data_IF_730420743918
#
_entry.id   IF_730420743918
#
_cell.length_a   1.000
_cell.length_b   1.000
_cell.length_c   1.000
_cell.angle_alpha   90.00
_cell.angle_beta   90.00
_cell.angle_gamma   90.00
#
_symmetry.space_group_name_H-M   'P 1'
#
loop_
_entity.id
_entity.type
_entity.pdbx_description
1 polymer ?
#
# COMPACT_ATOMS: atom_id res chain seq x y z
N UNK A 1 15.43 0.95 -4.05
CA UNK A 1 14.76 1.72 -2.87
C UNK A 1 14.93 3.20 -3.82
N UNK A 2 13.65 3.60 -3.79
CA UNK A 2 13.48 4.93 -4.70
C UNK A 2 13.78 5.87 -3.52
N UNK A 3 14.04 7.49 -3.99
CA UNK A 3 14.10 8.80 -3.68
C UNK A 3 12.36 9.00 -2.30
N UNK A 4 11.09 8.99 -3.16
CA UNK A 4 10.20 9.19 -2.58
C UNK A 4 9.64 7.69 -1.29
N UNK A 5 10.60 7.02 -1.43
CA UNK A 5 10.31 5.54 -0.69
C UNK A 5 10.99 5.78 0.09
N UNK A 6 12.26 6.42 0.40
CA UNK A 6 12.86 6.94 1.79
C UNK A 6 12.50 8.32 2.46
N UNK A 7 11.38 9.37 1.93
CA UNK A 7 10.79 10.11 1.66
C UNK A 7 9.86 9.53 3.00
N UNK A 8 9.10 8.67 2.15
CA UNK A 8 7.72 8.09 2.93
C UNK A 8 8.18 7.45 4.07
N UNK A 9 8.78 6.50 4.18
CA UNK A 9 9.70 5.87 5.65
C UNK A 9 9.84 6.97 6.50
N UNK A 10 10.56 7.99 6.36
CA UNK A 10 11.23 9.16 7.11
C UNK A 10 9.95 10.33 7.34
N UNK A 11 9.06 10.33 7.03
CA UNK A 11 7.66 10.84 6.73
C UNK A 11 6.80 10.41 8.66
N UNK A 12 6.52 9.08 7.58
CA UNK A 12 5.86 7.90 8.19
C UNK A 12 6.17 8.12 9.97
N UNK A 13 7.76 7.84 10.22
CA UNK A 13 7.90 7.39 11.23
C UNK A 13 7.84 7.94 12.46
N UNK A 14 7.61 9.68 12.42
CA UNK A 14 6.84 10.08 13.57
C UNK A 14 5.50 9.32 14.20
N UNK A 15 4.80 9.00 13.48
CA UNK A 15 3.53 8.25 13.68
C UNK A 15 3.46 6.66 13.76
N UNK A 16 4.56 6.23 13.59
CA UNK A 16 4.90 4.52 13.44
C UNK A 16 5.36 4.09 14.87
N UNK A 17 4.77 3.50 15.67
CA UNK A 17 5.23 2.40 17.10
C UNK A 17 6.35 1.74 16.35
N UNK A 18 6.59 1.17 15.21
CA UNK A 18 7.41 0.36 14.23
C UNK A 18 7.86 0.97 13.20
N UNK A 19 9.18 1.16 12.83
CA UNK A 19 9.76 1.67 11.81
C UNK A 19 8.97 1.33 10.28
N UNK A 20 8.83 1.65 9.23
CA UNK A 20 8.32 1.56 8.01
C UNK A 20 9.68 1.14 7.32
N UNK A 21 9.43 0.34 6.55
CA UNK A 21 10.15 -0.50 5.71
C UNK A 21 10.03 -0.70 4.58
N UNK A 22 11.16 -1.16 3.91
CA UNK A 22 11.09 -1.85 2.28
C UNK A 22 10.81 -3.36 2.40
N UNK A 23 10.30 -4.17 1.86
CA UNK A 23 10.20 -5.12 2.23
C UNK A 23 10.24 -5.96 0.52
N UNK A 24 10.61 -7.14 0.21
CA UNK A 24 11.11 -7.63 -1.05
C UNK A 24 9.38 -8.58 -1.05
N UNK A 25 8.69 -8.31 -1.83
CA UNK A 25 7.25 -8.83 -2.45
C UNK A 25 7.25 -9.77 -3.61
N UNK A 26 6.89 -11.05 -3.27
CA UNK A 26 7.21 -11.89 -4.77
C UNK A 26 5.47 -11.63 -5.44
N UNK A 27 5.22 -11.28 -6.55
CA UNK A 27 3.94 -10.95 -6.92
C UNK A 27 3.36 -12.18 -7.29
N UNK A 28 2.47 -12.40 -7.41
CA UNK A 28 1.83 -14.02 -7.31
C UNK A 28 -0.06 -13.45 -8.76
N UNK A 29 -0.24 -12.96 -9.37
CA UNK A 29 -1.32 -12.54 -9.62
C UNK A 29 -2.11 -13.53 -9.98
N UNK A 30 -3.49 -13.60 -9.08
CA UNK A 30 -4.16 -15.08 -9.18
C UNK A 30 -5.48 -14.60 -8.89
N UNK A 31 -5.73 -13.27 -8.06
CA UNK A 31 -7.50 -13.05 -7.87
C UNK A 31 -7.86 -11.78 -8.45
N UNK A 32 -8.78 -10.77 -7.38
CA UNK A 32 -9.15 -9.91 -8.57
C UNK A 32 -7.68 -8.58 -8.73
N UNK A 33 -8.85 -8.00 -9.88
CA UNK A 33 -7.76 -6.91 -10.12
C UNK A 33 -8.39 -5.67 -9.03
N UNK A 34 -7.66 -4.72 -8.97
CA UNK A 34 -7.77 -3.47 -8.14
C UNK A 34 -8.63 -4.03 -7.14
N UNK A 35 -8.61 -5.35 -6.33
CA UNK A 35 -9.16 -5.57 -4.94
C UNK A 35 -7.97 -6.22 -3.96
N UNK A 36 -6.81 -5.34 -3.91
CA UNK A 36 -6.23 -5.67 -3.08
C UNK A 36 -6.48 -6.18 -1.35
N UNK A 37 -7.12 -5.28 -0.38
CA UNK A 37 -7.41 -6.00 0.37
C UNK A 37 -8.46 -7.25 0.89
N UNK A 38 -9.47 -7.73 -0.11
CA UNK A 38 -10.11 -8.71 -0.12
C UNK A 38 -9.07 -9.97 -0.95
N UNK A 39 -8.44 -9.49 -1.19
CA UNK A 39 -7.94 -10.47 -2.12
C UNK A 39 -7.14 -11.04 -1.07
N UNK A 40 -6.07 -9.89 -0.70
CA UNK A 40 -5.02 -10.36 1.07
C UNK A 40 -5.71 -11.18 1.88
N UNK A 41 -7.03 -10.84 2.30
CA UNK A 41 -8.02 -11.11 3.31
C UNK A 41 -8.22 -12.80 2.71
N UNK A 42 -8.86 -12.94 1.89
CA UNK A 42 -8.92 -13.93 1.02
C UNK A 42 -8.37 -15.30 0.99
N UNK A 43 -7.06 -14.83 1.08
CA UNK A 43 -5.44 -15.57 0.92
C UNK A 43 -5.29 -15.99 2.43
N UNK A 44 -5.77 -15.40 3.57
CA UNK A 44 -5.80 -15.74 4.91
C UNK A 44 -5.33 -17.32 5.02
N UNK A 45 -5.99 -17.91 5.13
CA UNK A 45 -5.60 -19.63 5.06
C UNK A 45 -5.35 -20.71 3.43
N UNK A 46 -4.99 -19.93 2.77
CA UNK A 46 -4.88 -20.36 1.13
C UNK A 46 -2.83 -21.01 1.54
N UNK A 47 -2.81 -21.91 1.24
CA UNK A 47 -1.51 -22.02 0.75
C UNK A 47 -0.87 -21.77 -0.60
N UNK A 48 -0.67 -20.25 -0.70
CA UNK A 48 -0.48 -19.81 -2.33
C UNK A 48 1.01 -20.14 -2.42
N UNK A 49 1.82 -20.38 -1.62
CA UNK A 49 3.36 -20.54 -2.15
C UNK A 49 3.61 -22.01 -2.25
N UNK A 50 2.44 -23.26 -1.48
CA UNK A 50 2.81 -24.10 -1.67
C UNK A 50 3.76 -24.59 -0.83
N UNK A 51 3.87 -24.01 0.68
CA UNK A 51 4.73 -24.08 1.53
C UNK A 51 4.22 -25.15 2.97
N UNK A 52 2.97 -25.36 2.73
CA UNK A 52 2.59 -26.21 3.56
C UNK A 52 1.77 -24.97 4.51
N UNK A 53 1.69 -23.33 4.14
CA UNK A 53 1.30 -22.74 5.74
C UNK A 53 -0.79 -22.48 5.49
N UNK A 54 -0.68 -22.58 7.05
CA UNK A 54 -1.95 -22.76 7.02
C UNK A 54 -2.76 -21.49 7.71
N UNK A 55 -1.86 -20.66 8.03
CA UNK A 55 -2.24 -19.18 8.24
C UNK A 55 -1.18 -18.06 7.80
N UNK A 56 -1.52 -17.52 6.56
CA UNK A 56 -0.93 -16.45 6.29
C UNK A 56 -1.04 -14.82 6.66
N UNK A 57 -0.20 -14.32 7.11
CA UNK A 57 -0.56 -12.90 8.01
C UNK A 57 -1.05 -11.85 6.87
N UNK A 58 -2.11 -11.43 7.39
CA UNK A 58 -2.53 -10.10 6.53
C UNK A 58 -1.72 -9.05 6.36
N UNK A 59 -0.83 -8.26 5.85
CA UNK A 59 0.22 -6.84 5.70
C UNK A 59 -0.35 -5.90 5.04
N UNK A 60 0.04 -4.79 5.52
CA UNK A 60 -0.16 -4.12 5.06
C UNK A 60 0.45 -2.33 4.77
N UNK A 61 0.59 -1.68 3.96
CA UNK A 61 1.41 -0.68 3.72
C UNK A 61 1.21 -0.12 2.17
N UNK A 62 2.38 0.47 1.74
CA UNK A 62 2.25 1.05 0.33
C UNK A 62 3.61 0.58 -0.83
N UNK A 63 2.82 1.19 -2.31
CA UNK A 63 3.18 0.57 -3.19
C UNK A 63 3.96 1.65 -4.00
N UNK A 64 4.97 2.19 -3.60
CA UNK A 64 5.90 3.22 -4.08
C UNK A 64 6.11 2.95 -5.62
N UNK A 65 5.65 3.31 -6.63
CA UNK A 65 6.36 3.52 -8.11
C UNK A 65 7.38 4.45 -8.54
N UNK A 66 7.67 4.23 -9.61
CA UNK A 66 9.61 4.81 -10.24
C UNK A 66 8.87 6.17 -10.29
N UNK A 67 9.73 7.13 -10.58
CA UNK A 67 9.31 8.53 -10.42
C UNK A 67 9.18 8.79 -12.34
N UNK A 68 7.95 9.54 -12.03
CA UNK A 68 7.61 9.92 -13.73
C UNK A 68 8.56 10.79 -13.67
N UNK A 69 9.10 11.04 -15.05
CA UNK A 69 10.28 12.00 -15.45
C UNK A 69 9.34 13.09 -16.30
N UNK A 70 7.86 13.14 -16.65
CA UNK A 70 7.27 14.06 -17.42
C UNK A 70 6.61 15.02 -16.35
N UNK A 71 5.85 14.53 -14.98
CA UNK A 71 5.12 14.75 -14.27
C UNK A 71 6.22 15.24 -12.92
N UNK A 72 7.57 14.71 -12.73
CA UNK A 72 7.93 14.56 -11.71
C UNK A 72 7.53 14.63 -10.55
N UNK A 73 7.10 13.61 -10.23
CA UNK A 73 6.27 13.26 -9.41
C UNK A 73 6.37 11.52 -9.11
N UNK A 74 6.23 11.28 -7.91
CA UNK A 74 5.89 9.86 -7.52
C UNK A 74 4.66 9.65 -6.63
N UNK A 75 4.15 8.66 -7.56
CA UNK A 75 2.70 8.04 -7.06
C UNK A 75 2.81 6.99 -6.03
N UNK A 76 2.17 6.91 -5.03
CA UNK A 76 2.35 5.85 -3.65
C UNK A 76 0.87 5.46 -3.16
N UNK A 77 0.69 4.18 -3.73
CA UNK A 77 -0.62 3.96 -3.31
C UNK A 77 -0.59 2.85 -2.23
N UNK A 78 -1.86 3.16 -0.98
CA UNK A 78 -1.85 2.14 -0.14
C UNK A 78 -2.32 0.62 -0.51
N UNK A 79 -1.85 0.17 0.14
CA UNK A 79 -1.99 -1.68 -0.36
C UNK A 79 -1.89 -2.45 0.62
N UNK A 80 -2.67 -3.62 0.40
CA UNK A 80 -2.73 -4.95 1.29
C UNK A 80 -2.49 -6.33 0.68
N UNK A 81 -1.40 -6.91 1.15
CA UNK A 81 -0.74 -7.88 1.11
C UNK A 81 -0.49 -9.19 1.91
N UNK A 82 0.16 -10.07 1.58
CA UNK A 82 0.66 -11.02 2.65
C UNK A 82 1.73 -11.99 2.81
N UNK A 83 1.89 -12.55 4.35
CA UNK A 83 3.11 -12.57 4.86
C UNK A 83 3.14 -14.43 5.09
N UNK A 84 3.87 -15.44 4.57
CA UNK A 84 3.88 -16.36 4.79
C UNK A 84 5.10 -17.10 5.77
N UNK A 85 4.71 -17.30 6.84
CA UNK A 85 5.03 -17.70 7.95
C UNK A 85 6.40 -18.66 7.92
N UNK A 86 6.09 -19.96 6.69
CA UNK A 86 6.92 -20.77 6.88
C UNK A 86 7.62 -20.76 5.55
N UNK A 87 7.15 -20.37 4.35
CA UNK A 87 8.29 -19.82 3.57
C UNK A 87 9.16 -18.94 4.50
N UNK A 88 8.90 -17.85 4.93
CA UNK A 88 8.81 -16.58 5.34
C UNK A 88 9.57 -15.48 4.02
N UNK A 89 8.04 -15.32 3.09
CA UNK A 89 8.27 -14.60 2.63
C UNK A 89 6.70 -13.97 2.03
N UNK A 90 7.36 -12.41 2.27
CA UNK A 90 6.25 -11.55 1.13
C UNK A 90 5.35 -11.85 0.04
N UNK A 91 4.32 -12.25 -0.36
CA UNK A 91 3.82 -11.95 -1.39
C UNK A 91 2.01 -11.07 -1.83
N UNK A 92 2.24 -11.30 -2.78
CA UNK A 92 0.63 -10.31 -3.52
C UNK A 92 -0.18 -10.81 -4.55
N UNK A 93 -1.10 -11.08 -4.18
CA UNK A 93 -1.80 -12.06 -4.97
C UNK A 93 -2.92 -10.87 -6.38
N UNK A 94 -2.87 -9.36 -6.02
CA UNK A 94 -3.23 -8.12 -6.80
C UNK A 94 -2.88 -8.65 -8.25
N UNK A 95 -4.28 -8.76 -9.08
CA UNK A 95 -3.72 -8.40 -10.05
C UNK A 95 -3.95 -6.76 -10.86
N UNK A 96 -2.39 -6.84 -11.65
CA UNK A 96 -2.33 -5.68 -11.78
C UNK A 96 -2.43 -5.05 -12.81
N UNK A 97 -2.66 -4.12 -14.28
CA UNK A 97 -2.74 -3.90 -15.55
C UNK A 97 -1.25 -4.47 -15.73
N UNK A 98 -0.97 -4.58 -16.98
CA UNK A 98 0.42 -5.02 -17.48
C UNK A 98 1.34 -4.09 -17.43
N UNK A 99 0.65 -2.46 -17.64
CA UNK A 99 1.75 -1.10 -16.97
C UNK A 99 2.41 -1.76 -15.96
N UNK A 100 1.50 -1.57 -15.17
CA UNK A 100 2.31 -1.68 -13.89
C UNK A 100 2.30 -3.14 -13.21
N UNK A 101 2.35 -4.18 -13.91
CA UNK A 101 2.42 -5.47 -13.41
C UNK A 101 3.88 -5.81 -13.74
N UNK A 102 4.43 -4.47 -14.95
CA UNK A 102 5.34 -4.52 -15.68
C UNK A 102 6.61 -3.76 -14.71
N UNK A 103 6.24 -3.14 -14.15
CA UNK A 103 7.29 -1.85 -13.15
C UNK A 103 7.63 -2.37 -12.16
N UNK A 104 9.10 -2.32 -11.44
CA UNK A 104 9.68 -2.58 -10.75
C UNK A 104 9.10 -1.39 -9.70
N UNK A 105 8.63 -1.66 -8.76
CA UNK A 105 8.09 -0.96 -7.22
C UNK A 105 8.75 -1.05 -5.96
N UNK A 106 8.68 -0.70 -5.14
CA UNK A 106 9.02 -0.50 -3.92
C UNK A 106 8.06 -0.90 -3.21
N UNK A 107 7.93 -2.29 -2.22
CA UNK A 107 6.87 -1.94 -1.40
C UNK A 107 7.69 -1.47 -0.28
N UNK A 108 6.50 -0.84 0.65
CA UNK A 108 6.94 -0.30 1.85
C UNK A 108 6.26 -1.04 2.93
N UNK A 109 6.84 -1.95 3.75
CA UNK A 109 5.89 -2.72 4.69
C UNK A 109 5.44 -0.86 6.18
N UNK A 110 4.62 -0.77 6.02
CA UNK A 110 3.48 0.05 7.62
C UNK A 110 2.61 -0.80 8.08
N UNK A 111 3.04 -1.19 9.27
CA UNK A 111 2.44 -1.68 10.35
C UNK A 111 1.23 -1.03 10.48
N UNK A 112 1.78 0.34 11.32
CA UNK A 112 0.75 1.50 11.60
C UNK A 112 -0.30 1.72 10.64
N UNK A 113 -0.59 1.50 9.61
CA UNK A 113 -1.55 1.55 8.50
C UNK A 113 -2.29 0.15 8.79
N UNK A 114 -1.70 -1.04 8.69
CA UNK A 114 -2.26 -2.19 9.01
C UNK A 114 -3.30 -1.46 10.66
N UNK A 115 -3.17 -1.40 11.47
CA UNK A 115 -3.40 -1.53 13.04
C UNK A 115 -4.30 -0.48 12.86
N UNK A 116 -4.01 0.87 12.02
CA UNK A 116 -4.76 2.13 12.06
C UNK A 116 -6.34 1.91 11.74
N UNK A 117 -6.13 1.09 10.16
CA UNK A 117 -7.18 0.61 9.59
C UNK A 117 -8.49 -0.56 10.01
N UNK A 118 -7.63 -1.26 10.97
CA UNK A 118 -8.25 -2.49 11.55
C UNK A 118 -9.35 -1.66 13.21
N UNK A 119 -8.12 -1.13 14.07
CA UNK A 119 -9.03 -0.65 15.13
C UNK A 119 -10.14 0.63 14.71
N UNK A 120 -10.02 1.19 13.67
CA UNK A 120 -10.92 2.15 13.16
C UNK A 120 -12.01 1.28 12.50
N UNK A 121 -11.91 0.27 11.94
CA UNK A 121 -12.66 -0.38 10.77
C UNK A 121 -14.44 -0.04 11.16
N UNK A 122 -15.07 0.92 11.59
CA UNK A 122 -16.76 0.97 11.91
C UNK A 122 -16.19 2.39 11.26
N UNK A 123 -15.66 3.20 11.49
CA UNK A 123 -15.06 4.28 11.30
C UNK A 123 -14.66 4.78 10.07
N UNK A 124 -14.18 4.17 9.38
CA UNK A 124 -13.58 4.46 8.25
C UNK A 124 -14.72 3.90 6.79
N UNK A 125 -14.57 4.38 5.55
CA UNK A 125 -15.35 4.07 4.77
C UNK A 125 -14.68 2.78 3.77
N UNK A 126 -13.51 3.20 4.15
CA UNK A 126 -12.61 2.37 2.84
C UNK A 126 -11.78 1.74 3.99
N UNK A 127 -11.29 0.08 3.06
CA UNK A 127 -10.04 -0.85 3.78
C UNK A 127 -9.14 -0.21 3.00
N UNK A 128 -9.24 0.76 2.15
CA UNK A 128 -7.85 1.12 1.38
C UNK A 128 -8.01 2.86 1.91
N UNK A 129 -6.84 2.83 2.16
CA UNK A 129 -6.52 4.48 2.21
C UNK A 129 -6.13 5.28 1.18
N UNK A 130 -5.90 6.64 1.09
CA UNK A 130 -5.69 7.72 0.69
C UNK A 130 -4.63 7.41 -0.60
N UNK A 131 -4.61 7.65 -1.95
CA UNK A 131 -3.59 7.60 -2.44
C UNK A 131 -2.34 8.90 -2.40
N UNK A 132 -1.19 8.75 -2.73
CA UNK A 132 -0.51 9.61 -2.14
C UNK A 132 0.23 9.87 -3.51
N UNK A 133 0.89 11.38 -3.74
CA UNK A 133 1.75 11.93 -4.72
C UNK A 133 3.01 12.66 -4.09
N UNK A 134 4.18 12.29 -4.36
CA UNK A 134 5.17 13.00 -3.73
C UNK A 134 5.77 13.95 -4.84
N UNK A 135 5.48 14.98 -5.22
CA UNK A 135 6.08 15.65 -5.84
C UNK A 135 6.80 17.38 -5.16
N UNK A 136 8.38 17.58 -5.96
CA UNK A 136 9.22 18.58 -5.37
C UNK A 136 9.27 18.59 -4.17
N UNK A 137 9.30 17.46 -3.18
CA UNK A 137 9.05 17.32 -1.38
C UNK A 137 8.21 17.49 -0.94
N UNK A 138 6.97 17.53 -1.41
CA UNK A 138 5.71 18.05 -0.78
C UNK A 138 4.80 16.60 -0.94
N UNK A 139 3.53 16.53 -0.05
CA UNK A 139 2.96 14.95 -0.27
C UNK A 139 1.63 15.55 -0.45
N UNK A 140 0.99 14.88 -1.25
CA UNK A 140 -0.46 15.38 -1.88
C UNK A 140 -1.35 13.65 -2.14
N UNK A 141 -2.76 14.28 -1.66
CA UNK A 141 -3.63 12.88 -1.58
C UNK A 141 -4.41 13.37 -3.19
N UNK A 142 -4.28 12.29 -3.55
CA UNK A 142 -5.37 12.08 -4.64
C UNK A 142 -6.57 11.42 -4.70
N UNK A 143 -7.92 12.18 -4.84
CA UNK A 143 -8.89 11.67 -4.38
C UNK A 143 -9.47 11.74 -6.30
N UNK A 144 -10.25 11.18 -6.66
CA UNK A 144 -11.47 10.86 -7.85
C UNK A 144 -12.43 11.59 -7.47
N UNK A 145 -12.65 12.56 -8.52
CA UNK A 145 -14.32 13.27 -8.72
C UNK A 145 -14.98 12.45 -8.96
N UNK A 146 -16.19 13.20 -9.02
CA UNK A 146 -17.07 12.00 -9.63
C UNK A 146 -17.27 12.24 -11.47
N UNK A 147 -16.20 12.80 -11.65
CA UNK A 147 -16.34 13.26 -13.38
C UNK A 147 -15.12 12.14 -13.42
N UNK A 148 -14.05 11.05 -12.53
CA UNK A 148 -13.19 10.30 -12.66
C UNK A 148 -11.79 11.07 -13.23
N UNK A 149 -12.21 12.67 -12.75
CA UNK A 149 -11.01 13.40 -12.83
C UNK A 149 -10.08 13.25 -11.66
N UNK A 150 -8.74 13.43 -11.35
CA UNK A 150 -7.89 13.18 -10.17
C UNK A 150 -7.60 14.75 -9.70
N UNK A 151 -8.23 14.35 -8.47
CA UNK A 151 -8.13 16.05 -7.60
C UNK A 151 -6.71 15.54 -6.48
N UNK A 152 -6.15 16.79 -6.79
CA UNK A 152 -4.62 16.45 -5.96
C UNK A 152 -4.66 17.74 -5.04
N UNK A 153 -4.66 17.37 -3.85
CA UNK A 153 -4.54 18.24 -2.72
C UNK A 153 -3.49 18.19 -2.09
N UNK A 154 -2.58 19.47 -0.88
CA UNK A 154 -1.72 19.12 -0.32
C UNK A 154 -2.52 18.45 0.76
N UNK A 155 -1.09 17.73 1.43
CA UNK A 155 -1.99 16.93 3.01
C UNK A 155 -0.81 17.50 3.50
N UNK A 156 -1.12 17.63 4.76
CA UNK A 156 -0.73 18.43 6.08
C UNK A 156 0.76 17.86 6.66
N UNK A 157 0.43 16.14 7.20
CA UNK A 157 1.50 15.28 7.12
C UNK A 157 0.55 13.55 6.85
N UNK A 158 1.51 12.85 7.22
CA UNK A 158 1.15 11.45 6.73
C UNK A 158 0.52 10.63 8.19
N UNK A 159 -0.10 11.61 8.82
CA UNK A 159 -1.10 10.64 10.49
C UNK A 159 -1.52 9.72 9.53
N UNK A 160 -2.43 8.41 10.54
CA UNK A 160 -3.70 7.67 9.94
C UNK A 160 -4.73 8.52 10.09
N UNK A 161 -5.09 9.37 10.80
CA UNK A 161 -6.57 10.37 10.07
C UNK A 161 -6.29 11.41 9.41
N UNK A 162 -4.92 11.72 8.25
CA UNK A 162 -5.34 12.13 7.43
C UNK A 162 -5.05 11.32 6.35
N UNK A 163 -4.80 10.02 6.15
CA UNK A 163 -4.28 8.89 4.81
C UNK A 163 -5.03 7.67 5.00
N UNK A 164 -6.14 8.37 5.68
CA UNK A 164 -7.51 7.50 5.73
C UNK A 164 -9.07 7.89 5.43
N UNK A 165 -9.82 7.18 4.78
CA UNK A 165 -11.21 7.52 4.85
C UNK A 165 -12.23 7.06 5.80
N UNK A 166 -11.87 8.87 6.51
CA UNK A 166 -12.93 8.53 7.43
C UNK A 166 -15.05 9.07 7.19
N UNK A 167 -15.42 8.27 7.65
CA UNK A 167 -16.93 8.31 7.79
C UNK A 167 -18.12 9.73 8.30
#
# INVERSE_FOLDING_TARGET
>A
MYRASRALIKTRLPFCNIEPRRVSVERIPRNNMQNCFLNAHGNEKVDVLGSGSTCNELISGWIVYPLDPVQKSTEIIQHWWNYDPVAKKFFDTTIFDETVASLEVDYVYDVEVKNGGMQRLSKIASNVGKDLLYANGVWHVIELEDDGTPKIDPIADLSIDNILYFK
#
